data_IF_956471273061
#
_entry.id   IF_956471273061
#
_cell.length_a   1.000
_cell.length_b   1.000
_cell.length_c   1.000
_cell.angle_alpha   90.00
_cell.angle_beta   90.00
_cell.angle_gamma   90.00
#
_symmetry.space_group_name_H-M   'P 1'
#
loop_
_entity.id
_entity.type
_entity.pdbx_description
1 polymer ?
#
# COMPACT_ATOMS: atom_id res chain seq x y z
N UNK A 1 -14.25 31.41 13.53
CA UNK A 1 -15.42 30.75 12.72
C UNK A 1 -13.93 30.25 11.67
N UNK A 2 -13.53 29.18 11.35
CA UNK A 2 -14.21 27.77 11.27
C UNK A 2 -13.27 26.59 11.47
N UNK A 3 -11.90 26.55 11.58
CA UNK A 3 -11.69 25.58 11.00
C UNK A 3 -11.65 24.23 12.17
N UNK A 4 -12.50 24.46 13.40
CA UNK A 4 -12.51 22.99 14.28
C UNK A 4 -13.89 22.32 13.68
N UNK A 5 -14.81 23.26 12.77
CA UNK A 5 -15.91 22.62 12.77
C UNK A 5 -15.71 22.55 11.23
N UNK A 6 -14.59 22.98 10.28
CA UNK A 6 -14.53 22.40 9.25
C UNK A 6 -13.99 20.86 9.53
N UNK A 7 -13.00 21.00 10.07
CA UNK A 7 -11.91 19.72 10.67
C UNK A 7 -13.19 18.72 11.44
N UNK A 8 -14.06 18.76 11.81
CA UNK A 8 -15.52 17.87 12.32
C UNK A 8 -16.13 17.54 11.34
N UNK A 9 -16.74 18.05 10.70
CA UNK A 9 -17.35 18.05 9.27
C UNK A 9 -16.30 17.08 8.35
N UNK A 10 -15.24 17.46 8.58
CA UNK A 10 -14.51 16.38 7.32
C UNK A 10 -13.84 14.80 8.26
N UNK A 11 -13.96 14.96 9.61
CA UNK A 11 -13.85 13.51 9.59
C UNK A 11 -15.00 12.67 9.86
N UNK A 12 -16.51 13.49 10.25
CA UNK A 12 -17.59 13.23 10.10
C UNK A 12 -17.78 12.65 8.31
N UNK A 13 -17.29 13.46 7.12
CA UNK A 13 -17.65 12.68 6.10
C UNK A 13 -16.24 11.40 5.60
N UNK A 14 -15.38 11.63 6.96
CA UNK A 14 -14.77 10.40 6.67
C UNK A 14 -15.20 9.24 6.85
N UNK A 15 -15.97 9.29 8.11
CA UNK A 15 -16.73 8.05 8.91
C UNK A 15 -17.68 7.91 7.84
N UNK A 16 -18.49 8.79 7.32
CA UNK A 16 -19.80 8.58 6.29
C UNK A 16 -19.62 7.79 5.17
N UNK A 17 -18.24 7.96 4.66
CA UNK A 17 -18.16 7.48 3.64
C UNK A 17 -17.42 5.70 3.79
N UNK A 18 -16.91 5.64 5.27
CA UNK A 18 -16.39 4.38 5.78
C UNK A 18 -17.97 3.38 6.15
N UNK A 19 -18.52 4.12 6.47
CA UNK A 19 -20.09 3.68 6.72
C UNK A 19 -21.08 3.53 5.60
N UNK A 20 -20.57 3.93 4.32
CA UNK A 20 -21.21 3.56 3.06
C UNK A 20 -20.34 2.25 2.51
N UNK A 21 -19.31 2.60 2.30
CA UNK A 21 -18.82 1.18 1.71
C UNK A 21 -18.30 -0.22 2.48
N UNK A 22 -18.96 -0.24 3.53
CA UNK A 22 -19.19 -1.19 4.71
C UNK A 22 -20.64 -1.57 4.40
N UNK A 23 -21.26 -0.97 3.95
CA UNK A 23 -22.80 -0.98 3.58
C UNK A 23 -23.49 -1.52 2.30
N UNK A 24 -22.21 -1.32 1.54
CA UNK A 24 -22.35 -1.59 0.13
C UNK A 24 -21.57 -3.31 -0.06
N UNK A 25 -20.43 -3.53 0.71
CA UNK A 25 -19.88 -5.05 0.87
C UNK A 25 -21.05 -6.11 1.58
N UNK A 26 -21.60 -5.23 2.72
CA UNK A 26 -23.14 -6.19 3.31
C UNK A 26 -23.89 -6.88 2.73
N UNK A 27 -24.27 -5.95 1.65
CA UNK A 27 -25.26 -6.25 0.69
C UNK A 27 -24.84 -6.64 -0.32
N UNK A 28 -23.60 -6.44 -0.78
CA UNK A 28 -23.05 -7.51 -1.85
C UNK A 28 -22.68 -8.77 -1.55
N UNK A 29 -22.36 -9.29 -0.18
CA UNK A 29 -22.07 -10.45 0.51
C UNK A 29 -23.29 -10.78 0.64
N UNK A 30 -24.63 -10.76 0.85
CA UNK A 30 -26.02 -10.97 1.11
C UNK A 30 -26.39 -11.22 -0.56
N UNK A 31 -26.04 -10.24 -0.90
CA UNK A 31 -26.42 -10.71 -2.41
C UNK A 31 -25.93 -11.83 -3.85
N UNK A 32 -24.32 -11.49 -3.42
CA UNK A 32 -23.66 -12.45 -4.30
C UNK A 32 -22.66 -13.46 -3.48
N UNK A 33 -22.95 -13.70 -2.51
CA UNK A 33 -22.84 -15.18 -2.31
C UNK A 33 -21.23 -15.27 -1.74
N UNK A 34 -20.42 -14.50 -2.19
CA UNK A 34 -19.25 -14.66 -2.53
C UNK A 34 -18.55 -13.28 -3.16
N UNK A 35 -17.62 -12.21 -2.17
CA UNK A 35 -16.44 -10.91 -2.50
C UNK A 35 -15.23 -11.40 -2.45
N UNK A 36 -15.18 -11.20 -3.74
CA UNK A 36 -13.80 -11.23 -4.25
C UNK A 36 -12.82 -10.18 -3.97
N UNK A 37 -11.42 -10.48 -3.70
CA UNK A 37 -10.45 -9.51 -3.34
C UNK A 37 -10.40 -7.88 -4.19
N UNK A 38 -10.47 -8.59 -5.27
CA UNK A 38 -10.52 -7.21 -6.54
C UNK A 38 -11.89 -6.77 -6.39
N UNK A 39 -12.10 -6.66 -5.58
CA UNK A 39 -13.88 -5.93 -5.92
C UNK A 39 -13.76 -4.52 -5.99
N UNK A 40 -14.54 -3.87 -6.61
CA UNK A 40 -15.26 -2.22 -6.46
C UNK A 40 -15.20 -1.90 -5.28
N UNK A 41 -15.93 -2.99 -4.40
CA UNK A 41 -16.39 -2.55 -2.84
C UNK A 41 -15.67 -2.59 -2.32
N UNK A 42 -14.57 -3.78 -2.35
CA UNK A 42 -13.51 -4.00 -1.31
C UNK A 42 -12.62 -2.81 -1.43
N UNK A 43 -12.43 -2.33 -2.82
CA UNK A 43 -11.16 -1.26 -3.23
C UNK A 43 -11.56 -0.17 -2.69
N UNK A 44 -13.13 0.18 -2.66
CA UNK A 44 -13.81 1.57 -2.19
C UNK A 44 -13.32 1.58 -0.59
N UNK A 45 -13.82 0.53 -0.09
CA UNK A 45 -13.42 0.67 1.20
C UNK A 45 -12.20 0.57 1.86
N UNK A 46 -11.06 -0.11 0.85
CA UNK A 46 -9.41 -0.04 1.50
C UNK A 46 -9.38 1.92 0.99
N UNK A 47 -9.89 2.55 0.07
CA UNK A 47 -9.47 3.94 -0.08
C UNK A 47 -9.98 4.45 1.03
N UNK A 48 -11.43 4.14 1.11
CA UNK A 48 -12.07 5.01 2.57
C UNK A 48 -11.64 4.98 3.98
N UNK A 49 -10.66 3.81 4.45
CA UNK A 49 -9.69 3.41 5.38
C UNK A 49 -8.39 4.68 4.86
N UNK A 50 -7.93 4.32 3.88
CA UNK A 50 -6.61 4.97 3.65
C UNK A 50 -6.77 6.41 4.05
N UNK A 51 -7.86 6.62 3.53
CA UNK A 51 -7.66 8.43 3.60
C UNK A 51 -7.96 8.74 5.46
N UNK A 52 -8.95 7.26 6.29
CA UNK A 52 -8.88 7.95 7.49
C UNK A 52 -7.67 7.63 7.99
N UNK A 53 -6.60 6.82 7.66
CA UNK A 53 -5.06 6.66 8.34
C UNK A 53 -4.25 7.43 7.46
N UNK A 54 -4.29 8.20 6.71
CA UNK A 54 -3.28 9.06 5.96
C UNK A 54 -3.59 10.49 6.35
N UNK A 55 -4.52 10.70 6.82
CA UNK A 55 -5.43 12.08 7.70
C UNK A 55 -4.57 12.30 8.98
N UNK A 56 -4.10 13.20 9.06
CA UNK A 56 -2.99 14.27 10.11
C UNK A 56 -1.85 13.22 10.63
N UNK A 57 -1.30 12.23 9.84
CA UNK A 57 -0.39 11.56 9.65
C UNK A 57 1.28 12.18 10.04
N UNK A 58 1.88 12.22 11.26
CA UNK A 58 3.01 12.86 11.02
C UNK A 58 4.06 12.33 10.36
N UNK A 59 4.42 12.61 9.15
CA UNK A 59 5.71 12.53 8.29
C UNK A 59 6.65 12.87 8.76
N UNK A 60 7.08 13.86 9.81
CA UNK A 60 8.33 13.18 10.71
C UNK A 60 8.99 11.79 11.42
N UNK A 61 7.45 11.51 11.97
CA UNK A 61 7.96 10.08 12.54
C UNK A 61 7.55 9.03 11.99
N UNK A 62 8.03 8.99 10.64
CA UNK A 62 7.96 7.75 9.65
C UNK A 62 9.84 7.77 9.64
N UNK A 63 9.79 8.60 8.66
CA UNK A 63 11.02 8.41 8.13
C UNK A 63 11.14 8.55 6.57
N UNK A 64 12.32 8.16 5.75
CA UNK A 64 12.57 8.54 4.55
C UNK A 64 12.26 6.94 3.51
N UNK A 65 10.90 6.81 3.74
CA UNK A 65 10.48 5.41 2.75
C UNK A 65 9.82 5.87 1.39
N UNK A 66 10.31 4.43 0.70
CA UNK A 66 9.80 5.17 -0.75
C UNK A 66 8.39 4.77 -0.97
N UNK A 67 7.64 4.56 -0.15
CA UNK A 67 6.18 3.41 -0.22
C UNK A 67 5.11 4.61 0.56
N UNK A 68 3.74 4.40 0.16
CA UNK A 68 2.73 5.32 1.04
C UNK A 68 3.58 5.79 2.88
N UNK A 69 3.01 6.44 2.81
CA UNK A 69 3.39 6.81 4.41
C UNK A 69 2.39 6.30 5.33
N UNK A 70 1.20 5.03 4.80
CA UNK A 70 0.89 4.25 5.35
C UNK A 70 1.41 2.92 5.54
N UNK A 71 1.73 2.20 4.48
CA UNK A 71 2.61 1.23 4.85
C UNK A 71 4.09 1.63 5.50
N UNK A 72 4.58 2.83 5.40
CA UNK A 72 6.03 3.26 5.85
C UNK A 72 5.36 3.31 7.65
N UNK A 73 4.04 3.47 7.83
CA UNK A 73 3.24 3.54 9.13
C UNK A 73 3.26 1.72 9.95
N UNK A 74 3.04 1.05 8.94
CA UNK A 74 3.06 -0.60 8.96
C UNK A 74 4.24 -0.92 9.61
N UNK A 75 5.01 -0.79 8.56
CA UNK A 75 6.38 -0.96 8.60
C UNK A 75 7.46 -0.61 10.28
N UNK A 76 6.45 0.53 10.88
CA UNK A 76 6.97 1.25 12.22
C UNK A 76 5.74 0.17 13.53
N UNK A 77 5.12 -0.32 12.95
CA UNK A 77 4.04 -0.84 13.99
C UNK A 77 4.62 -2.35 14.13
N UNK A 78 4.81 -3.16 12.92
CA UNK A 78 5.33 -4.46 12.98
C UNK A 78 6.44 -4.46 13.68
N UNK A 79 7.62 -3.66 14.00
CA UNK A 79 8.28 -3.73 15.21
C UNK A 79 8.24 -4.70 16.56
N UNK A 80 6.94 -4.14 16.83
CA UNK A 80 6.58 -4.11 18.19
C UNK A 80 5.27 -4.48 18.48
N UNK A 81 4.56 -4.95 16.85
CA UNK A 81 3.18 -5.45 17.44
C UNK A 81 3.13 -6.47 16.23
N UNK A 82 2.82 -7.72 16.64
CA UNK A 82 2.35 -9.16 15.55
C UNK A 82 1.63 -9.10 14.28
N UNK A 83 0.45 -8.75 14.92
CA UNK A 83 -0.52 -8.42 13.47
C UNK A 83 -0.30 -7.34 12.28
N UNK A 84 0.62 -6.55 13.09
CA UNK A 84 1.16 -5.64 11.62
C UNK A 84 2.72 -6.39 10.76
N UNK A 85 3.36 -7.34 12.40
CA UNK A 85 4.39 -7.54 11.09
C UNK A 85 4.12 -9.14 10.34
N UNK A 86 2.89 -9.57 10.55
CA UNK A 86 2.63 -10.59 9.61
C UNK A 86 2.38 -9.67 8.30
N UNK A 87 1.19 -8.86 8.43
CA UNK A 87 0.85 -8.21 6.80
C UNK A 87 2.20 -7.62 6.43
N UNK A 88 2.97 -7.03 7.71
CA UNK A 88 4.26 -6.18 6.56
C UNK A 88 5.22 -7.07 5.98
N UNK A 89 5.28 -8.48 6.31
CA UNK A 89 5.86 -9.40 5.52
C UNK A 89 5.70 -10.03 4.48
N UNK A 90 3.69 -10.03 4.54
CA UNK A 90 3.03 -10.08 3.44
C UNK A 90 2.93 -9.35 2.47
N UNK A 91 3.32 -8.02 2.62
CA UNK A 91 3.70 -6.97 1.44
C UNK A 91 4.98 -6.88 1.27
N UNK A 92 6.18 -7.07 1.60
CA UNK A 92 7.39 -7.04 1.44
C UNK A 92 7.72 -8.15 0.21
N UNK A 93 6.88 -9.45 0.40
CA UNK A 93 7.10 -10.83 -0.26
C UNK A 93 6.63 -10.19 -1.91
N UNK A 94 5.29 -9.53 -1.72
CA UNK A 94 4.59 -9.29 -2.65
C UNK A 94 5.04 -7.65 -3.91
N UNK A 95 6.02 -6.81 -2.77
CA UNK A 95 7.03 -6.25 -3.35
C UNK A 95 8.39 -6.61 -3.87
N UNK A 96 8.67 -7.91 -3.65
CA UNK A 96 9.85 -8.23 -3.82
C UNK A 96 9.98 -9.03 -5.25
N UNK A 97 8.24 -9.73 -5.33
CA UNK A 97 8.25 -10.38 -6.11
C UNK A 97 8.69 -9.59 -7.71
N UNK A 98 9.46 -9.22 -7.87
CA UNK A 98 9.61 -8.78 -9.66
C UNK A 98 10.28 -9.68 -10.34
N UNK A 99 9.80 -10.16 -11.35
CA UNK A 99 10.48 -11.23 -12.15
C UNK A 99 11.41 -11.13 -12.88
N UNK A 100 12.30 -10.03 -12.49
CA UNK A 100 13.54 -9.55 -12.94
C UNK A 100 14.82 -10.15 -12.56
N UNK A 101 14.84 -10.57 -11.35
CA UNK A 101 15.68 -11.13 -10.52
C UNK A 101 15.65 -13.03 -10.47
N UNK A 102 16.39 -12.60 -11.80
CA UNK A 102 16.46 -14.03 -12.00
C UNK A 102 17.97 -14.72 -11.43
N UNK A 103 18.17 -15.53 -10.87
CA UNK A 103 19.03 -16.48 -10.42
C UNK A 103 20.14 -15.54 -9.44
N UNK A 104 20.03 -15.31 -8.14
CA UNK A 104 21.00 -15.55 -7.31
C UNK A 104 21.48 -16.74 -6.32
N UNK A 105 21.64 -18.03 -7.02
CA UNK A 105 21.97 -19.20 -6.73
C UNK A 105 23.34 -19.46 -6.37
N UNK A 106 23.75 -19.49 -5.19
CA UNK A 106 25.42 -20.17 -5.08
C UNK A 106 26.24 -20.93 -5.72
N UNK A 107 27.38 -20.47 -5.80
CA UNK A 107 28.34 -21.37 -6.01
C UNK A 107 29.84 -20.80 -6.37
N UNK A 108 31.06 -20.85 -5.40
CA UNK A 108 32.07 -20.65 -5.13
C UNK A 108 33.03 -20.98 -5.63
N UNK A 109 33.67 -20.69 -6.80
CA UNK A 109 35.33 -20.95 -7.75
C UNK A 109 35.65 -19.79 -8.58
N UNK A 110 36.54 -18.92 -8.45
CA UNK A 110 37.75 -19.23 -8.82
C UNK A 110 38.38 -19.79 -9.34
N UNK A 111 39.05 -18.61 -10.33
CA UNK A 111 40.71 -18.13 -11.01
C UNK A 111 40.55 -18.83 -12.14
N UNK A 112 41.91 -18.37 -12.89
CA UNK A 112 42.65 -18.56 -13.82
C UNK A 112 42.15 -18.36 -15.82
N UNK A 113 42.82 -17.41 -16.57
CA UNK A 113 43.50 -17.33 -17.48
C UNK A 113 43.32 -18.18 -18.37
N UNK A 114 43.37 -18.19 -19.84
CA UNK A 114 43.74 -17.09 -20.89
C UNK A 114 43.63 -17.39 -22.37
N UNK A 115 43.66 -16.71 -23.33
CA UNK A 115 44.56 -15.77 -24.01
C UNK A 115 44.44 -15.51 -25.31
N UNK A 116 44.67 -14.12 -25.76
CA UNK A 116 45.15 -13.30 -26.86
C UNK A 116 44.07 -13.99 -28.64
N UNK A 117 43.98 -12.50 -28.85
CA UNK A 117 43.99 -11.69 -30.05
C UNK A 117 42.75 -11.27 -30.37
N UNK A 118 43.01 -9.52 -31.44
CA UNK A 118 44.77 -9.42 -31.57
C UNK A 118 44.75 -8.37 -32.66
N UNK A 119 44.06 -7.11 -32.83
CA UNK A 119 44.47 -6.05 -33.68
C UNK A 119 44.00 -4.82 -33.28
N UNK A 120 44.54 -3.31 -34.26
CA UNK A 120 44.52 -2.56 -33.51
C UNK A 120 43.55 -1.27 -34.61
N UNK A 121 42.92 -0.56 -34.31
CA UNK A 121 42.92 1.33 -35.04
C UNK A 121 41.69 2.01 -33.97
N UNK A 122 42.08 3.32 -33.79
CA UNK A 122 41.32 4.24 -34.18
C UNK A 122 41.51 5.52 -34.80
N UNK A 123 40.71 6.19 -34.92
CA UNK A 123 39.45 6.73 -34.56
C UNK A 123 38.60 7.55 -35.26
N UNK A 124 37.30 7.36 -35.73
CA UNK A 124 36.54 8.42 -36.18
C UNK A 124 34.90 8.63 -36.06
N UNK A 125 34.73 10.18 -36.25
CA UNK A 125 33.04 10.10 -35.85
C UNK A 125 31.96 10.01 -37.27
N UNK A 126 30.75 9.71 -37.05
CA UNK A 126 29.85 10.10 -37.04
C UNK A 126 28.36 8.82 -36.69
N UNK A 127 27.03 9.99 -36.47
CA UNK A 127 26.12 9.10 -35.75
C UNK A 127 25.75 8.26 -37.37
N UNK A 128 24.44 7.16 -36.58
CA UNK A 128 23.77 6.70 -37.46
C UNK A 128 22.13 7.13 -37.70
N UNK A 129 21.38 7.54 -38.93
CA UNK A 129 20.60 8.35 -39.26
C UNK A 129 19.37 7.92 -38.70
N UNK A 130 18.31 8.59 -38.74
CA UNK A 130 16.76 8.92 -38.01
C UNK A 130 16.16 7.85 -39.26
N UNK A 131 14.85 7.25 -38.97
CA UNK A 131 13.88 6.69 -40.26
C UNK A 131 13.18 6.81 -39.58
N UNK A 132 11.95 6.42 -40.50
CA UNK A 132 10.44 6.64 -40.37
C UNK A 132 10.13 5.25 -40.06
N UNK A 133 8.93 4.79 -39.57
CA UNK A 133 7.78 5.41 -39.82
C UNK A 133 6.73 4.91 -39.04
N UNK A 134 5.38 5.80 -39.01
CA UNK A 134 4.18 5.50 -38.43
C UNK A 134 3.99 4.72 -37.70
N UNK A 135 3.15 4.15 -36.83
CA UNK A 135 1.50 3.94 -36.12
C UNK A 135 1.47 3.65 -34.62
N UNK A 136 0.11 3.90 -34.37
CA UNK A 136 -0.80 3.37 -33.02
C UNK A 136 -0.08 3.96 -32.03
N UNK A 137 -0.16 4.45 -31.25
CA UNK A 137 0.06 5.42 -29.76
C UNK A 137 -0.76 4.60 -28.66
N UNK A 138 -0.29 2.88 -28.86
CA UNK A 138 -0.94 1.82 -27.72
C UNK A 138 0.77 1.10 -27.36
N UNK A 139 0.74 2.04 -26.07
CA UNK A 139 2.41 1.04 -25.41
C UNK A 139 2.23 0.45 -24.75
N UNK A 140 2.20 -1.21 -25.46
CA UNK A 140 2.60 -2.30 -24.98
C UNK A 140 4.47 -2.70 -24.29
N UNK A 141 4.48 -1.28 -23.61
CA UNK A 141 5.59 -1.57 -22.66
C UNK A 141 6.05 -3.05 -21.81
N UNK A 142 6.66 -3.34 -21.39
CA UNK A 142 6.48 -4.55 -20.48
C UNK A 142 5.38 -4.14 -19.35
N UNK A 143 4.43 -5.15 -18.78
CA UNK A 143 3.71 -5.32 -18.32
C UNK A 143 3.99 -5.09 -17.00
N UNK A 144 4.31 -3.28 -16.47
CA UNK A 144 4.18 -3.03 -14.76
C UNK A 144 3.24 -3.71 -13.78
N UNK A 145 3.72 -4.41 -13.25
CA UNK A 145 2.38 -5.00 -12.47
C UNK A 145 2.29 -3.92 -11.36
N UNK A 146 1.13 -3.31 -12.10
CA UNK A 146 0.43 -2.30 -11.40
C UNK A 146 0.11 -2.61 -10.08
N UNK A 147 0.94 -2.62 -9.03
CA UNK A 147 0.85 -3.56 -7.49
C UNK A 147 -0.63 -2.86 -6.92
N UNK A 148 -1.61 -3.80 -6.08
CA UNK A 148 -2.75 -3.12 -5.61
C UNK A 148 -2.93 -1.76 -4.87
N UNK A 149 -3.87 -1.32 -5.35
CA UNK A 149 -3.43 0.09 -4.66
C UNK A 149 -4.44 -0.08 -3.14
N UNK A 150 -3.88 0.09 -2.00
CA UNK A 150 -4.14 -0.22 -0.60
C UNK A 150 -3.62 -1.38 0.09
N UNK A 151 -2.44 -2.25 -0.79
CA UNK A 151 -2.41 -3.35 -0.75
C UNK A 151 -2.50 -4.34 0.68
N UNK A 152 -1.81 -3.17 1.71
CA UNK A 152 -1.22 -3.31 2.75
C UNK A 152 -2.50 -3.74 3.69
N UNK A 153 -3.56 -2.56 3.34
CA UNK A 153 -5.15 -2.51 3.85
C UNK A 153 -5.99 -3.71 3.39
N UNK A 154 -5.67 -4.03 1.84
CA UNK A 154 -6.56 -5.37 1.31
C UNK A 154 -5.92 -6.87 1.94
N UNK A 155 -4.51 -6.84 1.91
CA UNK A 155 -4.25 -7.86 3.02
C UNK A 155 -4.77 -8.03 4.32
N UNK A 156 -4.90 -6.80 5.37
CA UNK A 156 -5.24 -6.66 6.46
C UNK A 156 -6.53 -7.07 6.95
N UNK A 157 -7.23 -6.71 5.49
CA UNK A 157 -8.73 -6.84 5.47
C UNK A 157 -9.18 -8.50 5.27
N UNK A 158 -7.81 -9.48 4.38
CA UNK A 158 -8.53 -10.73 4.09
C UNK A 158 -7.92 -11.27 5.38
N UNK A 159 -6.71 -11.16 6.04
CA UNK A 159 -6.24 -12.10 7.18
C UNK A 159 -6.90 -11.58 8.21
N UNK A 160 -7.75 -10.78 7.92
CA UNK A 160 -8.87 -10.68 9.39
C UNK A 160 -8.78 -9.40 10.16
N UNK A 161 -7.55 -9.19 10.25
CA UNK A 161 -6.11 -8.57 11.17
C UNK A 161 -6.67 -6.85 10.88
N UNK A 162 -7.22 -6.41 9.80
CA UNK A 162 -7.64 -4.94 9.91
C UNK A 162 -8.30 -3.91 10.95
N UNK A 163 -9.05 -4.73 11.75
CA UNK A 163 -9.73 -4.15 12.98
C UNK A 163 -8.63 -4.13 14.01
N UNK A 164 -7.64 -5.17 14.40
CA UNK A 164 -7.08 -5.32 15.63
C UNK A 164 -5.72 -4.28 15.03
N UNK A 165 -5.45 -3.98 13.53
CA UNK A 165 -4.16 -3.15 13.92
C UNK A 165 -4.54 -1.27 14.13
N UNK A 166 -5.93 -1.37 13.65
CA UNK A 166 -6.24 -0.05 13.52
C UNK A 166 -6.94 0.28 14.94
N UNK A 167 -7.43 -0.71 15.62
CA UNK A 167 -7.57 -0.61 17.10
C UNK A 167 -6.26 -0.07 17.69
N UNK A 168 -5.02 -0.83 17.82
CA UNK A 168 -3.98 -0.75 18.23
C UNK A 168 -3.45 0.65 17.81
N UNK A 169 -3.67 1.63 16.58
CA UNK A 169 -3.56 2.39 15.90
C UNK A 169 -4.23 3.69 17.10
N UNK A 170 -5.72 3.31 17.47
CA UNK A 170 -6.44 4.41 18.27
C UNK A 170 -5.92 4.51 19.41
N UNK A 171 -5.34 3.22 20.18
CA UNK A 171 -4.45 3.08 21.37
C UNK A 171 -3.29 3.94 21.55
N UNK A 172 -2.59 3.75 20.43
CA UNK A 172 -1.29 4.51 20.34
C UNK A 172 -0.91 5.53 19.41
N UNK A 173 -2.27 6.25 18.93
CA UNK A 173 -2.49 7.57 18.45
C UNK A 173 -1.25 8.59 18.53
N UNK A 174 -1.26 8.90 19.43
CA UNK A 174 -0.23 9.66 19.91
C UNK A 174 1.21 9.72 19.68
N UNK A 175 1.75 8.98 19.27
CA UNK A 175 2.97 8.33 18.26
C UNK A 175 3.20 8.36 17.00
N UNK A 176 1.89 8.43 16.52
CA UNK A 176 2.06 8.43 14.84
C UNK A 176 1.22 9.59 14.40
N UNK A 177 0.59 10.07 15.19
CA UNK A 177 -1.08 11.21 14.45
C UNK A 177 -0.75 12.83 15.46
N UNK A 178 -1.02 13.22 14.73
CA UNK A 178 -1.78 14.92 15.29
C UNK A 178 -2.79 14.87 16.49
N UNK A 179 -3.09 15.65 16.48
CA UNK A 179 -4.08 15.83 17.87
C UNK A 179 -5.48 15.93 17.06
N UNK A 180 -5.42 16.81 16.27
CA UNK A 180 -6.20 17.13 15.31
C UNK A 180 -6.79 16.30 14.18
N UNK A 181 -6.22 15.22 14.27
CA UNK A 181 -6.45 13.55 13.10
C UNK A 181 -7.84 12.85 13.61
N UNK A 182 -8.22 12.52 12.79
CA UNK A 182 -9.04 11.29 12.95
C UNK A 182 -9.03 10.07 14.14
N UNK A 183 -7.59 9.79 13.66
CA UNK A 183 -7.14 8.21 14.69
C UNK A 183 -6.84 8.85 15.59
N UNK A 184 -6.38 9.90 16.24
CA UNK A 184 -6.39 10.53 18.12
C UNK A 184 -7.77 11.42 18.53
N UNK A 185 -8.59 11.44 17.04
CA UNK A 185 -10.06 11.51 18.18
C UNK A 185 -10.52 10.42 18.67
N UNK A 186 -10.83 10.33 20.26
CA UNK A 186 -11.23 9.51 20.74
C UNK A 186 -13.22 9.19 20.75
N UNK A 187 -13.62 10.00 19.87
CA UNK A 187 -14.75 10.20 19.45
C UNK A 187 -14.65 9.40 17.78
N UNK A 188 -14.49 9.80 17.20
CA UNK A 188 -13.69 9.30 15.59
C UNK A 188 -13.20 8.07 15.84
N UNK A 189 -12.20 8.05 16.22
CA UNK A 189 -10.93 6.58 15.93
C UNK A 189 -12.06 5.67 16.94
N UNK A 190 -12.77 5.68 17.82
CA UNK A 190 -13.43 5.02 18.39
C UNK A 190 -14.45 3.68 17.47
N UNK A 191 -14.83 5.07 16.97
CA UNK A 191 -16.23 4.62 15.69
C UNK A 191 -15.37 3.98 14.72
N UNK A 192 -14.41 4.32 14.35
CA UNK A 192 -13.53 3.69 12.74
C UNK A 192 -13.31 2.49 13.15
N UNK A 193 -12.44 1.94 14.92
CA UNK A 193 -12.35 0.68 14.98
C UNK A 193 -13.74 0.09 15.25
N UNK A 194 -14.63 0.39 15.94
CA UNK A 194 -15.49 -0.31 16.21
C UNK A 194 -16.70 -0.74 15.13
N UNK A 195 -16.58 0.39 13.86
CA UNK A 195 -17.12 -0.47 12.39
C UNK A 195 -16.26 -1.18 11.62
N UNK A 196 -14.76 -1.67 11.25
CA UNK A 196 -13.86 -2.11 11.28
C UNK A 196 -14.29 -3.74 11.78
N UNK A 197 -14.11 -3.67 13.32
CA UNK A 197 -14.48 -4.67 14.21
C UNK A 197 -15.30 -5.60 13.79
N UNK A 198 -17.02 -4.86 14.01
CA UNK A 198 -18.12 -5.10 13.36
C UNK A 198 -18.13 -6.23 12.21
N UNK A 199 -17.36 -5.43 11.10
CA UNK A 199 -17.53 -6.15 9.59
C UNK A 199 -16.52 -7.24 9.07
N UNK A 200 -15.68 -6.75 9.25
CA UNK A 200 -14.30 -8.06 9.76
C UNK A 200 -14.93 -9.33 9.59
N UNK A 201 -15.99 -9.43 10.68
CA UNK A 201 -16.82 -10.57 10.93
C UNK A 201 -17.68 -11.22 9.63
N UNK A 202 -17.96 -10.52 9.02
CA UNK A 202 -19.36 -10.77 7.99
C UNK A 202 -18.56 -11.18 6.57
N UNK A 203 -17.39 -10.95 6.36
CA UNK A 203 -16.04 -11.55 5.49
C UNK A 203 -15.47 -12.62 6.25
#
# INVERSE_FOLDING_TARGET
MDTSIASKKFKEQLIKNVKKEVKQIMEEAVTRKFVHEESGSITSLCAAVEACLSQGLRRRALGLFKTSSTTALLHKMAKNFEPASIISLKVQEMENSDPNSGDSCTTRAASVNSTLTGSITLPNVHPPPLTKKNSAGSGLGPSSITLPKYLWIRLALFEKLLAVIIDHLVQNCSKYYEKDSLVADPDYGSILSSLLGNYVCVC
#
